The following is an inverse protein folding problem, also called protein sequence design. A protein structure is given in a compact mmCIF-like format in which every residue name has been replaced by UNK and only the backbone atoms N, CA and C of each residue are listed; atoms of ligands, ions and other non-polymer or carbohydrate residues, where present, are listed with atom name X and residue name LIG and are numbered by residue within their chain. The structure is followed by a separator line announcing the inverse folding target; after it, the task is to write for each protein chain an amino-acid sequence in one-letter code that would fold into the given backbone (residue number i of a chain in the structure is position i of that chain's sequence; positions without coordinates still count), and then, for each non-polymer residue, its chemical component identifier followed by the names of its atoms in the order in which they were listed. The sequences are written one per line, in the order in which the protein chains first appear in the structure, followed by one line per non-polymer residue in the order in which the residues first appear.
data_IF_439606634768
#
_entry.id   IF_439606634768
#
_cell.length_a   1.000
_cell.length_b   1.000
_cell.length_c   1.000
_cell.angle_alpha   90.00
_cell.angle_beta   90.00
_cell.angle_gamma   90.00
#
_symmetry.space_group_name_H-M   'P 1'
#
loop_
_entity.id
_entity.type
_entity.pdbx_description
1 polymer ?
#
# COMPACT_ATOMS: atom_id res chain seq x y z
N UNK A 1 11.53 40.94 -3.35
CA UNK A 1 11.08 39.32 -4.20
C UNK A 1 11.46 38.58 -2.49
N UNK A 2 10.02 38.15 -2.56
CA UNK A 2 9.61 36.28 -2.11
C UNK A 2 8.51 36.58 -1.94
N UNK A 3 7.76 35.80 -3.15
CA UNK A 3 6.17 34.73 -2.92
C UNK A 3 6.23 33.70 -1.58
N UNK A 4 5.59 34.65 -0.67
CA UNK A 4 5.17 33.39 0.14
C UNK A 4 4.19 32.68 -0.42
N UNK A 5 4.42 31.17 -1.29
CA UNK A 5 3.26 30.61 -1.63
C UNK A 5 2.82 29.91 -0.75
N UNK A 6 1.51 30.19 -0.71
CA UNK A 6 0.25 29.64 -0.13
C UNK A 6 -0.17 28.25 -0.90
N UNK A 7 -1.14 27.31 -0.49
CA UNK A 7 -1.22 26.18 -0.41
C UNK A 7 -0.40 25.17 -0.85
N UNK A 8 -0.19 24.63 0.43
CA UNK A 8 0.32 23.39 0.41
C UNK A 8 -0.92 22.96 1.74
N UNK A 9 -2.59 22.24 1.35
CA UNK A 9 -3.34 21.97 2.33
C UNK A 9 -2.18 20.57 2.85
N UNK A 10 -1.72 20.35 4.08
CA UNK A 10 -1.70 19.36 4.51
C UNK A 10 -3.65 18.49 4.80
N UNK A 11 -3.22 18.01 3.51
CA UNK A 11 -4.79 16.78 3.70
C UNK A 11 -3.48 15.67 4.52
N UNK A 12 -3.72 15.17 5.58
CA UNK A 12 -3.91 14.42 6.31
C UNK A 12 -4.49 13.12 5.18
N UNK A 13 -4.06 12.45 4.59
CA UNK A 13 -4.65 11.49 3.48
C UNK A 13 -4.34 10.40 4.72
N UNK A 14 -4.42 10.09 6.11
CA UNK A 14 -5.11 9.36 6.61
C UNK A 14 -6.88 9.24 6.95
N UNK A 15 -6.89 8.90 5.96
CA UNK A 15 -8.86 8.49 5.81
C UNK A 15 -8.81 7.67 6.85
N UNK A 16 -9.07 7.25 7.68
CA UNK A 16 -8.84 5.75 8.93
C UNK A 16 -10.71 5.24 8.40
N UNK A 17 -10.97 4.46 8.02
CA UNK A 17 -12.06 3.67 8.21
C UNK A 17 -13.27 3.54 7.12
N UNK A 18 -12.61 3.27 5.48
CA UNK A 18 -13.63 3.05 5.01
C UNK A 18 -14.16 1.26 5.07
N UNK A 19 -14.20 0.84 6.55
CA UNK A 19 -14.54 -0.28 7.10
C UNK A 19 -16.13 -0.41 6.68
N UNK A 20 -15.95 -0.72 5.10
CA UNK A 20 -17.30 -1.70 4.95
C UNK A 20 -17.51 -2.80 5.35
N UNK A 21 -18.06 -2.85 6.48
CA UNK A 21 -18.32 -4.35 7.18
C UNK A 21 -19.89 -5.34 6.06
N UNK A 22 -19.53 -5.49 4.96
CA UNK A 22 -20.70 -5.98 4.27
C UNK A 22 -20.46 -7.33 5.06
N UNK A 23 -22.08 -6.68 5.55
CA UNK A 23 -22.89 -8.18 5.84
C UNK A 23 -22.33 -9.30 6.17
N UNK A 24 -22.64 -10.20 7.50
CA UNK A 24 -22.02 -11.31 8.03
C UNK A 24 -22.86 -12.18 7.70
N UNK A 25 -22.26 -12.95 6.38
CA UNK A 25 -22.76 -14.31 5.76
C UNK A 25 -21.15 -14.85 4.78
N UNK A 26 -20.66 -15.59 5.73
CA UNK A 26 -19.84 -16.86 5.81
C UNK A 26 -19.23 -16.78 4.33
N UNK A 27 -17.68 -17.32 4.45
CA UNK A 27 -17.06 -18.83 4.41
C UNK A 27 -15.38 -19.08 5.12
N UNK A 28 -14.92 -19.95 4.86
CA UNK A 28 -13.64 -19.90 5.85
C UNK A 28 -12.18 -19.71 4.89
N UNK A 29 -13.18 -18.69 3.48
CA UNK A 29 -11.87 -17.67 2.70
C UNK A 29 -11.60 -16.53 3.73
N UNK A 30 -13.21 -16.03 4.03
CA UNK A 30 -13.07 -14.58 4.47
C UNK A 30 -12.03 -14.69 5.91
N UNK A 31 -11.65 -15.57 6.50
CA UNK A 31 -10.23 -15.37 7.66
C UNK A 31 -9.36 -15.88 7.57
N UNK A 32 -9.22 -16.81 6.61
CA UNK A 32 -7.87 -16.49 5.72
C UNK A 32 -7.30 -15.54 4.93
N UNK A 33 -8.60 -14.59 4.16
CA UNK A 33 -8.06 -13.09 3.85
C UNK A 33 -7.93 -11.96 4.79
N UNK A 34 -8.58 -12.32 5.81
CA UNK A 34 -8.75 -11.19 7.20
C UNK A 34 -6.76 -11.49 8.46
N UNK A 35 -6.86 -12.47 7.82
CA UNK A 35 -5.40 -13.05 8.52
C UNK A 35 -3.86 -12.78 7.94
N UNK A 36 -4.42 -12.60 6.38
CA UNK A 36 -3.31 -11.77 5.17
C UNK A 36 -3.16 -10.75 5.93
N UNK A 37 -4.13 -10.03 5.52
CA UNK A 37 -4.75 -9.13 5.66
C UNK A 37 -3.61 -7.93 6.74
N UNK A 38 -4.10 -8.69 8.12
CA UNK A 38 -3.26 -8.70 9.12
C UNK A 38 -2.10 -8.95 9.19
N UNK A 39 -1.12 -9.54 8.38
CA UNK A 39 0.54 -9.79 8.37
C UNK A 39 0.37 -8.66 7.78
N UNK A 40 0.24 -8.20 6.22
CA UNK A 40 0.27 -7.42 5.00
C UNK A 40 0.59 -6.20 6.49
N UNK A 41 -0.71 -6.14 7.13
CA UNK A 41 -0.72 -4.40 7.92
C UNK A 41 0.50 -4.70 9.05
N UNK A 42 0.84 -5.60 9.66
CA UNK A 42 2.08 -5.85 10.84
C UNK A 42 3.31 -5.46 10.52
N UNK A 43 3.63 -6.09 9.00
CA UNK A 43 5.02 -6.02 8.51
C UNK A 43 4.77 -4.06 7.34
N UNK A 44 3.81 -3.86 7.66
CA UNK A 44 3.83 -2.44 6.86
C UNK A 44 3.71 -1.42 7.87
N UNK A 45 3.69 -1.71 9.22
CA UNK A 45 3.61 -0.75 10.34
C UNK A 45 5.14 -1.29 10.88
N UNK A 46 5.64 -2.29 10.55
CA UNK A 46 6.73 -2.45 11.28
C UNK A 46 7.95 -2.08 10.24
N UNK A 47 8.07 -1.61 8.85
CA UNK A 47 8.57 -1.04 7.86
C UNK A 47 8.19 0.50 8.22
N UNK A 48 7.23 0.94 8.51
CA UNK A 48 7.07 2.37 8.80
C UNK A 48 7.78 2.68 10.12
N UNK A 49 7.82 1.70 11.39
CA UNK A 49 8.40 2.20 12.46
C UNK A 49 10.02 2.16 12.31
N UNK A 50 10.70 1.31 11.32
CA UNK A 50 11.83 1.23 10.79
C UNK A 50 12.45 2.53 10.01
N UNK A 51 11.69 3.10 8.84
CA UNK A 51 11.90 3.70 8.06
C UNK A 51 10.97 5.29 7.97
N UNK A 52 10.18 5.49 8.80
CA UNK A 52 9.48 6.02 8.58
C UNK A 52 8.91 6.34 7.60
N UNK A 53 8.19 7.73 6.97
CA UNK A 53 8.14 8.23 5.57
C UNK A 53 8.39 7.22 3.88
N UNK A 54 9.69 6.91 4.37
CA UNK A 54 10.60 6.32 3.31
C UNK A 54 9.59 4.88 3.11
N UNK A 55 9.10 4.16 4.19
CA UNK A 55 8.67 3.33 3.73
C UNK A 55 7.81 2.92 2.40
N UNK A 56 7.07 3.58 2.31
CA UNK A 56 6.26 3.46 1.14
C UNK A 56 6.75 3.38 -0.11
N UNK A 57 7.93 4.19 -0.38
CA UNK A 57 8.86 4.45 -1.17
C UNK A 57 10.17 2.71 -1.20
N UNK A 58 10.92 2.58 -0.15
CA UNK A 58 10.89 0.97 -0.54
C UNK A 58 10.27 0.25 -0.66
N UNK A 59 8.62 -0.08 -0.06
CA UNK A 59 7.82 -1.09 -0.06
C UNK A 59 7.62 -1.47 -1.90
N UNK A 60 7.37 -0.14 -2.93
CA UNK A 60 6.99 0.31 -4.03
C UNK A 60 9.22 -0.17 -4.87
N UNK A 61 9.83 0.29 -4.29
CA UNK A 61 11.44 -0.53 -4.70
C UNK A 61 11.10 -1.89 -5.01
N UNK A 62 10.89 -2.28 -3.67
CA UNK A 62 10.62 -3.81 -3.39
C UNK A 62 9.55 -4.96 -4.56
N UNK A 63 9.18 -3.42 -4.96
CA UNK A 63 7.61 -4.21 -6.00
C UNK A 63 8.51 -4.49 -7.16
N UNK A 64 8.82 -3.12 -7.81
CA UNK A 64 9.82 -3.03 -9.25
C UNK A 64 10.98 -4.01 -9.32
N UNK A 65 11.50 -4.54 -7.98
CA UNK A 65 12.77 -5.68 -7.88
C UNK A 65 12.00 -6.69 -8.36
N UNK A 66 11.00 -7.33 -7.68
CA UNK A 66 10.35 -8.62 -8.00
C UNK A 66 9.49 -8.62 -8.92
N UNK A 67 9.05 -7.27 -9.88
CA UNK A 67 8.53 -7.76 -11.08
C UNK A 67 9.91 -7.66 -11.97
N UNK A 68 11.22 -7.03 -11.82
CA UNK A 68 12.03 -7.72 -12.58
C UNK A 68 12.36 -8.74 -12.89
N UNK A 69 12.35 -9.39 -11.68
CA UNK A 69 13.14 -10.96 -11.59
C UNK A 69 11.31 -12.01 -11.86
N UNK A 70 10.47 -11.40 -12.28
CA UNK A 70 9.45 -11.97 -13.12
C UNK A 70 8.67 -12.89 -11.71
N UNK A 71 8.80 -12.36 -10.31
CA UNK A 71 7.89 -12.98 -9.38
C UNK A 71 6.76 -12.17 -9.40
N UNK A 72 5.85 -12.41 -9.37
CA UNK A 72 4.32 -11.75 -9.65
C UNK A 72 3.88 -12.27 -8.52
N UNK A 73 3.67 -13.20 -7.54
CA UNK A 73 3.61 -13.11 -6.35
C UNK A 73 4.32 -12.00 -4.97
N UNK A 74 5.14 -12.11 -5.48
CA UNK A 74 6.19 -11.23 -4.40
C UNK A 74 5.52 -9.58 -4.87
N UNK A 75 5.44 -9.15 -5.96
CA UNK A 75 5.12 -7.88 -6.64
C UNK A 75 4.03 -7.48 -6.12
N UNK A 76 2.51 -8.51 -6.30
CA UNK A 76 1.52 -8.05 -5.60
C UNK A 76 1.19 -7.84 -4.07
N UNK A 77 2.60 -9.01 -3.35
CA UNK A 77 2.75 -9.18 -1.90
C UNK A 77 3.20 -7.21 -1.24
N UNK A 78 4.30 -6.75 -2.27
CA UNK A 78 4.83 -5.62 -1.82
C UNK A 78 3.75 -4.61 -2.61
N UNK A 79 2.69 -4.56 -3.09
CA UNK A 79 1.65 -3.46 -3.47
C UNK A 79 0.73 -3.65 -2.33
N UNK A 80 0.29 -4.84 -2.07
CA UNK A 80 -0.63 -5.08 -0.83
C UNK A 80 -0.11 -4.08 -0.17
N UNK A 81 1.65 -4.14 0.55
CA UNK A 81 1.87 -3.29 1.98
C UNK A 81 2.07 -2.15 1.45
N UNK A 82 2.14 -1.50 -0.32
CA UNK A 82 2.16 0.14 -0.19
C UNK A 82 1.05 0.19 -0.39
N UNK A 83 -0.10 -0.31 -0.29
CA UNK A 83 -1.40 0.00 -0.21
C UNK A 83 -1.92 0.30 0.92
N UNK A 84 -1.38 -0.25 2.40
CA UNK A 84 -1.59 0.03 3.39
C UNK A 84 -1.05 1.50 4.04
N UNK A 85 0.04 2.20 3.06
CA UNK A 85 0.74 2.85 3.75
C UNK A 85 0.58 4.10 2.58
N UNK A 86 0.74 4.05 1.56
CA UNK A 86 -0.05 5.14 0.40
C UNK A 86 -0.81 4.44 -0.75
N UNK A 87 -2.00 4.52 -0.80
CA UNK A 87 -2.71 4.11 -1.82
C UNK A 87 -2.40 4.30 -2.77
N UNK A 88 -2.61 5.84 -3.25
CA UNK A 88 -1.88 6.78 -4.31
C UNK A 88 -0.90 6.13 -5.00
N UNK A 89 0.14 5.79 -4.58
CA UNK A 89 1.31 5.34 -4.71
C UNK A 89 0.94 4.03 -5.27
N UNK A 90 0.66 3.24 -4.64
CA UNK A 90 0.44 1.96 -4.83
C UNK A 90 -0.30 1.70 -6.07
N UNK A 91 -1.84 2.26 -6.54
CA UNK A 91 -2.62 2.48 -7.64
C UNK A 91 -2.06 2.94 -8.61
N UNK A 92 -1.12 4.05 -8.51
CA UNK A 92 -0.12 4.47 -9.55
C UNK A 92 0.60 3.55 -10.17
N UNK A 93 1.17 3.21 -9.34
CA UNK A 93 2.58 1.73 -9.73
C UNK A 93 1.50 0.37 -10.19
N UNK A 94 0.51 -0.26 -9.82
CA UNK A 94 -0.10 -0.95 -10.28
C UNK A 94 -0.22 -0.82 -11.71
N UNK A 95 -1.32 0.69 -11.80
CA UNK A 95 -1.44 0.79 -13.36
C UNK A 95 -0.13 0.82 -14.06
N UNK A 96 0.58 1.43 -13.49
CA UNK A 96 2.02 1.52 -14.96
C UNK A 96 2.70 -0.27 -15.01
N UNK A 97 2.36 -1.01 -14.12
CA UNK A 97 2.58 -2.18 -14.08
C UNK A 97 1.95 -3.32 -15.22
N UNK A 98 0.72 -2.71 -15.13
CA UNK A 98 -0.62 -3.31 -16.11
C UNK A 98 -0.26 -2.87 -17.45
N UNK A 99 0.27 -1.75 -17.77
CA UNK A 99 0.20 -0.79 -18.88
C UNK A 99 2.02 -1.61 -19.25
N UNK A 100 3.14 -2.25 -18.91
CA UNK A 100 3.77 -2.85 -19.16
C UNK A 100 3.27 -4.49 -19.72
N UNK A 101 2.45 -5.00 -19.49
CA UNK A 101 2.09 -6.59 -20.10
C UNK A 101 1.70 -6.12 -21.32
#
# INVERSE_FOLDING_TARGET
MRALNPSVPICAANDDFGRKHRSRTARAGDAVAHTANERVLTEALRHLARHGLSAAAHARAHAAAARLAGDEHGCAWWIAICRQLDRPMADAFARRIARRV
#
